data_IF_758151236442
#
_entry.id   IF_758151236442
#
_cell.length_a   1.000
_cell.length_b   1.000
_cell.length_c   1.000
_cell.angle_alpha   90.00
_cell.angle_beta   90.00
_cell.angle_gamma   90.00
#
_symmetry.space_group_name_H-M   'P 1'
#
loop_
_entity.id
_entity.type
_entity.pdbx_description
1 polymer ?
#
# COMPACT_ATOMS: atom_id res chain seq x y z
N UNK A 1 4.92 24.12 6.86
CA UNK A 1 4.89 22.99 5.35
C UNK A 1 5.92 23.49 4.51
N UNK A 2 6.06 24.83 4.63
CA UNK A 2 6.98 25.16 3.50
C UNK A 2 8.63 24.94 3.92
N UNK A 3 9.45 25.13 4.59
CA UNK A 3 10.40 24.06 5.52
C UNK A 3 10.77 22.71 4.86
N UNK A 4 9.39 22.01 4.96
CA UNK A 4 9.77 20.46 4.58
C UNK A 4 9.85 20.08 2.85
N UNK A 5 9.12 21.07 1.87
CA UNK A 5 8.94 20.77 0.43
C UNK A 5 9.98 21.78 0.17
N UNK A 6 11.30 22.26 1.21
CA UNK A 6 12.33 23.22 0.24
C UNK A 6 13.67 21.74 0.42
N UNK A 7 13.24 20.84 1.12
CA UNK A 7 14.00 20.12 0.62
C UNK A 7 13.59 18.52 0.09
N UNK A 8 12.19 18.70 -0.74
CA UNK A 8 11.41 17.84 -1.55
C UNK A 8 12.38 17.83 -3.26
N UNK A 9 13.23 17.24 -3.49
CA UNK A 9 14.14 17.33 -4.92
C UNK A 9 12.99 17.02 -6.02
N UNK A 10 12.41 16.15 -5.90
CA UNK A 10 11.47 15.42 -7.15
C UNK A 10 9.74 15.86 -6.39
N UNK A 11 8.93 15.62 -7.61
CA UNK A 11 7.69 15.58 -6.88
C UNK A 11 7.13 14.87 -8.02
N UNK A 12 7.35 13.24 -7.83
CA UNK A 12 6.92 12.51 -9.42
C UNK A 12 5.41 12.45 -9.00
N UNK A 13 4.74 11.85 -10.42
CA UNK A 13 3.46 11.80 -10.77
C UNK A 13 2.60 10.72 -9.95
N UNK A 14 3.18 9.55 -8.94
CA UNK A 14 2.50 8.75 -8.25
C UNK A 14 3.33 7.85 -7.85
N UNK A 15 3.29 7.63 -6.70
CA UNK A 15 4.02 6.85 -5.46
C UNK A 15 5.06 6.04 -5.69
N UNK A 16 5.10 5.13 -6.56
CA UNK A 16 5.75 3.75 -7.79
C UNK A 16 6.85 4.24 -8.01
N UNK A 17 6.49 5.86 -9.14
CA UNK A 17 7.50 6.51 -9.35
C UNK A 17 8.43 7.01 -8.51
N UNK A 18 7.95 7.47 -7.31
CA UNK A 18 9.09 8.10 -6.30
C UNK A 18 9.59 6.89 -5.12
N UNK A 19 9.29 5.64 -5.41
CA UNK A 19 10.35 4.13 -4.95
C UNK A 19 11.10 4.23 -6.18
N UNK A 20 10.99 3.97 -7.39
CA UNK A 20 11.75 3.84 -8.29
C UNK A 20 13.34 5.22 -8.34
N UNK A 21 12.67 6.49 -7.99
CA UNK A 21 13.24 8.13 -8.09
C UNK A 21 14.35 7.88 -6.83
N UNK A 22 13.87 6.67 -5.78
CA UNK A 22 14.87 6.99 -4.39
C UNK A 22 15.57 5.64 -4.61
N UNK A 23 15.12 4.18 -4.99
CA UNK A 23 15.64 3.11 -4.72
C UNK A 23 16.54 2.58 -6.24
N UNK A 24 16.21 3.25 -7.43
CA UNK A 24 16.52 2.95 -8.66
C UNK A 24 17.64 3.88 -9.02
N UNK A 25 17.23 5.35 -8.89
CA UNK A 25 18.21 6.35 -9.04
C UNK A 25 19.15 6.82 -8.00
N UNK A 26 18.91 6.01 -6.85
CA UNK A 26 19.63 6.78 -5.68
C UNK A 26 19.20 8.50 -5.33
N UNK A 27 18.01 9.15 -5.84
CA UNK A 27 17.64 10.28 -5.85
C UNK A 27 16.79 10.69 -4.00
N UNK A 28 17.52 11.80 -3.14
CA UNK A 28 17.09 11.73 -2.19
C UNK A 28 18.17 10.68 -1.41
N UNK A 29 17.77 11.26 0.44
CA UNK A 29 18.32 10.41 1.44
C UNK A 29 17.00 9.72 2.19
N UNK A 30 16.33 9.95 2.18
CA UNK A 30 14.61 9.44 2.65
C UNK A 30 13.58 9.78 1.96
N UNK A 31 12.81 8.61 1.46
CA UNK A 31 11.58 8.48 1.11
C UNK A 31 10.45 8.49 2.03
N UNK A 32 9.55 9.03 1.61
CA UNK A 32 8.12 9.23 2.27
C UNK A 32 7.08 8.26 1.81
N UNK A 33 6.98 7.10 2.16
CA UNK A 33 6.68 5.72 1.65
C UNK A 33 5.24 5.51 1.96
N UNK A 34 4.08 4.70 1.37
CA UNK A 34 3.57 3.79 1.78
C UNK A 34 4.08 2.78 2.61
N UNK A 35 3.04 1.98 3.35
CA UNK A 35 4.28 0.93 4.16
C UNK A 35 4.32 -0.17 3.14
N UNK A 36 3.14 -0.38 2.59
CA UNK A 36 3.35 -1.51 1.52
C UNK A 36 5.17 -1.95 0.72
N UNK A 37 4.90 -0.68 0.06
CA UNK A 37 5.95 -0.64 -0.49
C UNK A 37 7.41 -0.29 -0.31
N UNK A 38 7.25 0.24 1.27
CA UNK A 38 9.10 -0.01 1.44
C UNK A 38 8.98 -0.85 2.09
N UNK A 39 8.28 -1.95 2.44
CA UNK A 39 8.30 -3.38 2.85
C UNK A 39 8.18 -4.38 1.20
N UNK A 40 7.82 -3.84 0.38
CA UNK A 40 8.61 -4.60 -0.87
C UNK A 40 9.36 -4.32 -1.43
N UNK A 41 9.91 -2.49 -1.04
CA UNK A 41 11.71 -2.31 -1.78
C UNK A 41 12.47 -2.88 -0.65
N UNK A 42 12.52 -3.03 0.74
CA UNK A 42 13.23 -3.67 1.79
C UNK A 42 13.62 -5.19 1.22
N UNK A 43 12.37 -6.00 0.92
CA UNK A 43 12.10 -7.46 0.64
C UNK A 43 12.99 -8.12 -0.66
N UNK A 44 12.81 -7.05 -1.52
CA UNK A 44 12.74 -7.45 -3.29
C UNK A 44 13.92 -7.00 -3.92
N UNK A 45 14.27 -5.39 -3.43
CA UNK A 45 15.35 -4.66 -4.12
C UNK A 45 16.91 -4.62 -3.38
N UNK A 46 16.74 -4.95 -1.92
CA UNK A 46 17.59 -5.77 -1.08
C UNK A 46 17.84 -5.18 0.77
N UNK A 47 17.53 -6.15 1.39
CA UNK A 47 17.30 -6.58 2.58
C UNK A 47 17.93 -5.47 3.49
N UNK A 48 19.33 -5.58 2.90
CA UNK A 48 20.57 -4.67 3.76
C UNK A 48 20.95 -3.10 3.16
N UNK A 49 20.11 -3.01 1.98
CA UNK A 49 20.24 -1.74 1.49
C UNK A 49 19.71 -0.07 1.69
N UNK A 50 18.03 -0.43 2.43
CA UNK A 50 17.58 0.46 2.93
C UNK A 50 16.59 0.20 4.61
N UNK A 51 16.90 0.81 5.22
CA UNK A 51 16.06 1.49 6.51
C UNK A 51 14.72 1.61 6.67
N UNK A 52 13.99 1.14 6.96
CA UNK A 52 12.42 1.57 7.25
C UNK A 52 12.48 2.17 8.26
N UNK A 53 12.11 3.51 8.44
CA UNK A 53 12.34 3.95 9.96
C UNK A 53 10.40 4.89 9.89
N UNK A 54 9.63 4.30 11.34
CA UNK A 54 9.29 4.39 11.57
C UNK A 54 8.81 5.74 12.63
N UNK A 55 8.16 6.60 12.10
CA UNK A 55 7.84 7.78 12.81
C UNK A 55 7.02 8.38 14.26
N UNK A 56 7.20 8.42 14.96
CA UNK A 56 6.63 8.69 16.25
C UNK A 56 5.00 8.82 16.08
N UNK A 57 4.76 9.84 14.79
CA UNK A 57 3.24 10.10 14.22
C UNK A 57 3.39 9.72 12.64
N UNK A 58 1.99 8.85 12.56
CA UNK A 58 1.77 8.94 11.30
C UNK A 58 0.27 8.75 11.17
N UNK A 59 -0.24 8.38 9.67
CA UNK A 59 -1.50 8.89 9.32
C UNK A 59 -1.91 7.55 9.13
N UNK A 60 -3.54 7.26 9.64
CA UNK A 60 -4.08 5.99 8.79
C UNK A 60 -4.56 6.15 7.66
N UNK A 61 -3.99 5.62 6.71
CA UNK A 61 -4.62 5.37 5.15
C UNK A 61 -5.54 4.50 5.12
N UNK A 62 -6.90 4.90 4.36
CA UNK A 62 -7.49 3.68 4.48
C UNK A 62 -8.00 3.43 2.56
N UNK A 63 -7.54 3.16 1.87
CA UNK A 63 -7.49 3.19 0.07
C UNK A 63 -9.52 2.48 -0.04
N UNK A 64 -10.17 3.17 -0.61
CA UNK A 64 -11.35 3.54 -0.72
C UNK A 64 -11.66 2.62 -2.50
N UNK A 65 -12.43 1.46 -2.22
CA UNK A 65 -12.79 1.28 -3.42
C UNK A 65 -14.21 0.92 -3.92
N UNK A 66 -14.90 1.47 -5.11
CA UNK A 66 -16.19 1.33 -5.58
C UNK A 66 -16.47 0.88 -6.74
N UNK A 67 -17.67 0.52 -7.02
CA UNK A 67 -18.01 0.25 -8.54
C UNK A 67 -18.40 1.32 -9.00
N UNK A 68 -18.36 1.69 -10.52
CA UNK A 68 -18.51 2.71 -11.39
C UNK A 68 -19.88 2.20 -12.10
N UNK A 69 -20.99 2.82 -11.81
CA UNK A 69 -22.28 2.08 -11.53
C UNK A 69 -22.75 2.83 -13.57
N UNK A 70 -22.47 3.68 -13.73
CA UNK A 70 -22.74 4.47 -15.36
C UNK A 70 -21.69 3.20 -15.86
N UNK A 71 -20.50 2.82 -15.65
CA UNK A 71 -19.80 2.02 -17.20
C UNK A 71 -19.82 0.78 -16.47
N UNK A 72 -20.51 0.20 -15.48
CA UNK A 72 -20.73 -1.19 -15.36
C UNK A 72 -22.42 -1.39 -15.77
N UNK A 73 -22.93 -0.96 -15.71
CA UNK A 73 -24.19 -1.26 -16.10
C UNK A 73 -24.25 -0.86 -17.77
N UNK A 74 -23.61 0.11 -18.26
CA UNK A 74 -23.37 0.32 -20.07
C UNK A 74 -22.29 -1.11 -20.45
N UNK A 75 -21.78 -1.72 -19.84
CA UNK A 75 -21.11 -2.63 -19.97
C UNK A 75 -22.08 -4.23 -19.54
N UNK A 76 -22.55 -4.03 -19.15
CA UNK A 76 -23.61 -5.51 -18.83
C UNK A 76 -22.73 -6.28 -17.78
N UNK A 77 -21.91 -5.38 -16.89
CA UNK A 77 -20.30 -6.01 -16.07
C UNK A 77 -21.27 -5.59 -14.31
N UNK A 78 -22.16 -4.64 -14.03
CA UNK A 78 -22.46 -4.93 -12.35
C UNK A 78 -22.26 -6.07 -12.01
N UNK A 79 -22.25 -7.27 -12.55
CA UNK A 79 -22.49 -8.53 -11.30
C UNK A 79 -21.17 -8.70 -11.22
N UNK A 80 -20.46 -8.74 -12.26
CA UNK A 80 -19.02 -9.40 -11.76
C UNK A 80 -18.34 -8.10 -11.00
N UNK A 81 -18.20 -6.99 -11.43
CA UNK A 81 -17.86 -5.74 -10.69
C UNK A 81 -18.10 -6.17 -9.20
N UNK A 82 -19.35 -6.10 -8.71
CA UNK A 82 -19.72 -6.11 -7.47
C UNK A 82 -19.30 -7.39 -6.73
N UNK A 83 -19.17 -8.55 -7.69
CA UNK A 83 -18.83 -9.77 -6.67
C UNK A 83 -16.91 -9.58 -6.82
N UNK A 84 -16.63 -9.15 -7.65
CA UNK A 84 -14.85 -8.28 -7.45
C UNK A 84 -14.78 -7.68 -5.62
N UNK A 85 -15.91 -6.96 -5.58
CA UNK A 85 -15.28 -5.75 -4.68
C UNK A 85 -15.34 -6.52 -3.43
N UNK A 86 -16.41 -7.27 -3.56
CA UNK A 86 -16.70 -8.26 -2.39
C UNK A 86 -16.22 -9.77 -1.93
N UNK A 87 -14.94 -10.27 -3.02
CA UNK A 87 -14.08 -10.71 -3.15
C UNK A 87 -12.98 -10.22 -2.36
N UNK A 88 -12.99 -9.23 -2.62
CA UNK A 88 -11.41 -7.81 -1.96
C UNK A 88 -11.74 -8.34 -0.31
N UNK A 89 -12.70 -8.40 0.54
CA UNK A 89 -13.18 -8.73 1.72
C UNK A 89 -13.56 -9.96 2.10
N UNK A 90 -13.44 -10.96 1.77
CA UNK A 90 -13.18 -12.59 1.61
C UNK A 90 -11.86 -13.20 2.10
N UNK A 91 -12.11 -13.91 3.31
CA UNK A 91 -10.67 -14.56 3.75
C UNK A 91 -9.58 -14.87 2.85
N UNK A 92 -9.50 -14.95 1.17
CA UNK A 92 -8.32 -15.24 0.28
C UNK A 92 -8.06 -14.06 -0.15
N UNK A 93 -8.74 -13.09 -0.18
CA UNK A 93 -8.65 -11.30 -0.54
C UNK A 93 -8.09 -10.74 0.55
N UNK A 94 -8.42 -10.90 1.76
CA UNK A 94 -7.64 -10.82 2.92
C UNK A 94 -6.05 -11.18 3.15
N UNK A 95 -5.88 -12.67 2.78
CA UNK A 95 -4.79 -13.10 2.52
C UNK A 95 -3.64 -12.69 1.81
N UNK A 96 -4.24 -12.51 0.70
CA UNK A 96 -3.35 -11.51 -1.16
C UNK A 96 -3.17 -10.42 -0.26
N UNK A 97 -4.13 -9.48 0.16
CA UNK A 97 -3.53 -8.10 0.82
C UNK A 97 -2.44 -8.60 1.61
N UNK A 98 -2.61 -9.33 2.87
CA UNK A 98 -1.36 -9.37 3.69
C UNK A 98 0.09 -9.64 3.04
N UNK A 99 0.03 -10.97 2.70
CA UNK A 99 0.85 -11.37 1.24
C UNK A 99 2.02 -10.21 0.78
N UNK A 100 1.22 -8.66 0.56
CA UNK A 100 0.95 -8.46 -0.51
C UNK A 100 1.67 -6.66 0.60
N UNK A 101 1.81 -7.32 2.16
CA UNK A 101 2.07 -5.75 2.62
C UNK A 101 1.34 -5.52 3.31
N UNK A 102 -0.28 -4.99 2.91
CA UNK A 102 -1.80 -4.49 3.44
C UNK A 102 -1.83 -4.70 4.79
N UNK A 103 -2.08 -3.44 5.53
CA UNK A 103 -2.81 -3.64 6.70
C UNK A 103 -4.45 -4.34 6.24
N UNK A 104 -4.87 -5.29 7.35
CA UNK A 104 -6.27 -6.01 7.01
C UNK A 104 -7.14 -4.91 7.32
N UNK A 105 -8.16 -5.11 6.26
CA UNK A 105 -9.31 -3.84 6.46
C UNK A 105 -10.01 -4.67 8.06
N UNK A 106 -10.26 -5.84 8.12
CA UNK A 106 -11.12 -6.80 8.97
C UNK A 106 -10.55 -6.55 10.19
N UNK A 107 -11.25 -6.58 11.29
CA UNK A 107 -10.65 -6.44 12.47
C UNK A 107 -10.29 -7.41 13.15
N UNK A 108 -11.69 -8.52 13.21
CA UNK A 108 -10.83 -9.64 13.42
C UNK A 108 -9.97 -10.39 13.01
N UNK A 109 -9.64 -10.52 11.46
CA UNK A 109 -8.66 -11.47 11.51
C UNK A 109 -7.29 -10.18 11.73
N UNK A 110 -7.47 -8.92 11.52
CA UNK A 110 -5.92 -8.31 12.31
C UNK A 110 -5.63 -9.26 13.42
N UNK A 111 -6.41 -9.85 14.29
CA UNK A 111 -6.05 -10.27 15.68
C UNK A 111 -5.35 -12.12 15.57
N UNK A 112 -5.94 -12.61 14.49
CA UNK A 112 -5.79 -14.01 14.67
C UNK A 112 -4.30 -14.14 14.02
N UNK A 113 -4.15 -13.05 12.59
CA UNK A 113 -3.05 -13.45 12.19
C UNK A 113 -1.31 -12.79 13.42
N UNK A 114 -1.90 -11.87 13.64
CA UNK A 114 -0.64 -11.44 14.66
C UNK A 114 -0.62 -12.51 15.81
N UNK A 115 -1.17 -13.58 16.36
CA UNK A 115 -0.75 -14.86 16.90
C UNK A 115 -0.21 -15.31 16.31
N UNK A 116 -0.51 -15.86 15.12
CA UNK A 116 0.08 -16.87 14.21
C UNK A 116 1.73 -16.48 13.96
N UNK A 117 1.74 -14.95 13.78
CA UNK A 117 3.45 -14.30 13.38
C UNK A 117 4.27 -14.17 14.63
N UNK A 118 4.08 -14.86 15.94
CA UNK A 118 4.78 -14.80 17.22
C UNK A 118 5.37 -16.39 17.68
N UNK A 119 5.07 -17.26 16.58
CA UNK A 119 5.65 -18.22 16.70
C UNK A 119 6.83 -18.61 15.61
#
# INVERSE_FOLDING_TARGET
MKALYKNVEVLDSGARGSTNTFVERGIGDVLIAWENEALLAANELGKDKFEIVTPSESILAEPTVSVVDKVAEKKGTTAVAEAYLKYLYSPEGQEIAAKNYYRLAIRRWRKSMRASSRN
#
